data_IF_573358363842
#
_entry.id   IF_573358363842
#
_cell.length_a   1.000
_cell.length_b   1.000
_cell.length_c   1.000
_cell.angle_alpha   90.00
_cell.angle_beta   90.00
_cell.angle_gamma   90.00
#
_symmetry.space_group_name_H-M   'P 1'
#
loop_
_entity.id
_entity.type
_entity.pdbx_description
1 polymer ?
#
# COMPACT_ATOMS: atom_id res chain seq x y z
N UNK A 1 8.47 23.49 28.76
CA UNK A 1 9.25 24.73 28.28
C UNK A 1 10.37 24.47 27.20
N UNK A 2 11.30 23.10 27.60
CA UNK A 2 12.33 23.69 26.10
C UNK A 2 12.20 23.61 24.88
N UNK A 3 11.17 22.90 24.29
CA UNK A 3 10.45 23.17 23.09
C UNK A 3 10.48 24.42 22.47
N UNK A 4 9.22 25.18 23.36
CA UNK A 4 9.00 26.46 23.31
C UNK A 4 10.12 27.74 22.95
N UNK A 5 11.57 27.17 23.39
CA UNK A 5 12.84 27.85 23.30
C UNK A 5 13.18 26.81 21.71
N UNK A 6 12.76 25.62 20.97
CA UNK A 6 13.53 25.19 19.97
C UNK A 6 14.88 24.27 20.56
N UNK A 7 14.52 23.84 21.64
CA UNK A 7 15.20 22.53 22.05
C UNK A 7 15.33 21.07 21.53
N UNK A 8 16.00 20.98 20.85
CA UNK A 8 15.89 19.69 19.91
C UNK A 8 15.12 17.91 20.71
N UNK A 9 14.79 17.19 20.08
CA UNK A 9 14.59 15.97 21.21
C UNK A 9 15.80 15.06 21.47
N UNK A 10 15.98 14.23 22.33
CA UNK A 10 17.17 13.73 22.80
C UNK A 10 17.26 12.38 22.09
N UNK A 11 16.02 12.48 20.99
CA UNK A 11 16.52 11.07 19.57
C UNK A 11 16.10 12.09 18.93
N UNK A 12 17.20 11.62 17.72
CA UNK A 12 17.29 12.25 16.34
C UNK A 12 17.13 11.03 15.46
N UNK A 13 15.94 11.99 14.54
CA UNK A 13 15.71 10.59 13.32
C UNK A 13 16.81 11.13 12.43
N UNK A 14 17.21 10.15 11.59
CA UNK A 14 18.58 9.63 11.14
C UNK A 14 17.91 9.82 9.14
N UNK A 15 17.09 11.12 9.25
CA UNK A 15 16.29 11.26 7.39
C UNK A 15 17.91 12.48 7.21
N UNK A 16 18.07 11.60 6.04
CA UNK A 16 19.66 12.51 5.27
C UNK A 16 20.39 12.10 5.32
N UNK A 17 20.64 11.19 5.71
CA UNK A 17 22.30 10.73 6.10
C UNK A 17 22.66 9.17 4.15
N UNK A 18 23.71 9.73 3.98
CA UNK A 18 24.66 8.70 2.74
C UNK A 18 24.58 7.38 3.21
N UNK A 19 24.63 6.41 2.13
CA UNK A 19 24.41 5.33 2.11
C UNK A 19 25.47 4.62 3.40
N UNK A 20 26.76 5.12 3.67
CA UNK A 20 28.14 4.47 4.60
C UNK A 20 27.50 4.95 5.86
N UNK A 21 26.34 5.92 6.28
CA UNK A 21 25.83 6.09 7.73
C UNK A 21 24.69 4.89 7.83
N UNK A 22 23.87 4.69 6.88
CA UNK A 22 22.62 4.01 6.93
C UNK A 22 23.01 2.34 7.64
N UNK A 23 24.67 2.18 7.17
CA UNK A 23 25.38 0.90 7.12
C UNK A 23 25.66 0.72 8.60
N UNK A 24 26.17 1.84 9.25
CA UNK A 24 26.23 2.20 10.55
C UNK A 24 24.83 2.60 11.86
N UNK A 25 23.63 2.54 11.54
CA UNK A 25 22.64 2.79 12.07
C UNK A 25 21.98 1.07 11.79
N UNK A 26 22.66 0.42 12.91
CA UNK A 26 22.17 -0.82 12.93
C UNK A 26 20.86 -1.20 13.20
N UNK A 27 19.85 -2.45 13.08
CA UNK A 27 18.81 -2.83 13.21
C UNK A 27 18.48 -2.09 14.47
N UNK A 28 17.21 -1.84 15.22
CA UNK A 28 17.07 -1.27 16.40
C UNK A 28 17.05 -2.29 17.36
N UNK A 29 17.60 -2.60 17.85
CA UNK A 29 17.77 -3.64 19.41
C UNK A 29 16.73 -2.99 20.82
N UNK A 30 15.84 -3.53 21.45
CA UNK A 30 15.49 -2.98 22.70
C UNK A 30 16.19 -2.02 23.78
N UNK A 31 15.64 -0.71 23.45
CA UNK A 31 16.54 0.19 24.31
C UNK A 31 15.68 1.30 25.12
N UNK A 32 16.02 1.33 26.06
CA UNK A 32 15.45 2.10 27.22
C UNK A 32 15.92 3.32 27.97
N UNK A 33 15.74 4.24 27.76
CA UNK A 33 16.77 5.57 28.65
C UNK A 33 16.81 6.90 28.10
N UNK A 34 17.55 7.72 28.59
CA UNK A 34 17.39 9.12 27.92
C UNK A 34 17.84 9.76 26.56
N UNK A 35 18.46 8.98 26.09
CA UNK A 35 19.30 8.91 24.86
C UNK A 35 19.21 7.99 24.01
N UNK A 36 18.70 7.96 22.79
CA UNK A 36 18.93 6.79 22.10
C UNK A 36 19.39 7.89 20.60
N UNK A 37 20.64 7.43 20.05
CA UNK A 37 21.28 7.88 19.57
C UNK A 37 21.06 8.02 17.30
N UNK A 38 20.13 6.97 17.28
CA UNK A 38 19.37 7.24 16.25
C UNK A 38 18.48 5.58 16.32
N UNK A 39 17.40 5.96 15.46
CA UNK A 39 16.06 5.24 14.97
C UNK A 39 16.68 4.63 13.33
N UNK A 40 16.44 3.93 13.17
CA UNK A 40 16.08 2.98 11.85
C UNK A 40 15.22 3.75 11.21
N UNK A 41 15.40 4.08 9.84
CA UNK A 41 14.67 4.80 9.03
C UNK A 41 13.13 3.76 8.78
N UNK A 42 13.78 2.53 8.83
CA UNK A 42 12.55 1.61 8.17
C UNK A 42 12.29 1.25 9.65
N UNK A 43 11.93 1.83 10.73
CA UNK A 43 11.41 1.48 11.72
C UNK A 43 9.74 2.07 11.46
N UNK A 44 9.76 3.18 10.60
CA UNK A 44 8.29 4.00 10.31
C UNK A 44 7.35 3.28 9.72
N UNK A 45 8.15 2.21 9.47
CA UNK A 45 7.16 1.11 8.19
C UNK A 45 6.56 0.47 8.62
N UNK A 46 6.83 -0.09 10.07
CA UNK A 46 6.70 -0.87 11.01
C UNK A 46 5.72 -0.91 12.12
N UNK A 47 5.36 0.11 12.10
CA UNK A 47 3.79 0.65 12.89
C UNK A 47 3.60 1.71 13.73
N UNK A 48 2.97 1.95 14.56
CA UNK A 48 2.81 3.52 15.73
C UNK A 48 3.58 3.64 15.89
N UNK A 49 4.43 4.86 15.82
CA UNK A 49 5.43 5.59 16.30
C UNK A 49 5.32 6.86 16.95
N UNK A 50 4.81 6.89 18.56
CA UNK A 50 4.77 7.93 19.70
C UNK A 50 5.82 8.57 19.80
N UNK A 51 5.36 9.81 19.92
CA UNK A 51 6.38 10.59 20.56
C UNK A 51 5.40 11.89 21.81
N UNK A 52 5.85 11.05 22.61
CA UNK A 52 5.11 11.76 23.66
C UNK A 52 5.90 13.34 24.87
N UNK A 53 5.27 14.43 24.67
CA UNK A 53 5.73 15.58 24.98
C UNK A 53 5.28 15.85 26.71
N UNK A 54 5.90 15.35 27.99
CA UNK A 54 5.96 15.75 29.28
C UNK A 54 7.03 17.17 30.08
N UNK A 55 6.40 17.15 30.95
CA UNK A 55 7.47 17.85 31.78
C UNK A 55 8.09 16.96 33.11
N UNK A 56 8.15 15.38 32.88
CA UNK A 56 8.49 14.84 33.76
C UNK A 56 9.48 13.35 32.87
N UNK A 57 10.45 13.84 32.74
CA UNK A 57 11.21 12.08 32.70
C UNK A 57 11.10 12.42 30.83
N UNK A 58 12.01 12.28 30.03
CA UNK A 58 12.36 11.94 28.80
C UNK A 58 12.40 10.29 28.58
N UNK A 59 11.80 9.24 28.64
CA UNK A 59 11.83 7.80 28.24
C UNK A 59 11.67 7.92 26.79
N UNK A 60 12.71 7.17 26.58
CA UNK A 60 12.60 6.79 25.00
C UNK A 60 12.37 4.59 24.87
N UNK A 61 11.44 4.93 24.04
CA UNK A 61 11.03 3.10 24.25
C UNK A 61 11.27 2.63 23.01
N UNK A 62 12.07 1.60 23.03
CA UNK A 62 12.24 0.59 21.51
C UNK A 62 11.72 -0.84 21.48
N UNK A 63 11.08 -1.07 20.34
CA UNK A 63 10.88 -2.94 20.74
C UNK A 63 12.08 -2.85 20.06
N UNK A 64 12.20 -4.75 20.24
CA UNK A 64 12.76 -5.24 19.21
C UNK A 64 12.11 -5.75 17.59
N UNK A 65 12.47 -4.74 16.61
CA UNK A 65 11.75 -4.55 15.28
C UNK A 65 12.49 -5.55 14.24
N UNK A 66 13.89 -5.66 14.72
CA UNK A 66 14.87 -6.57 13.94
C UNK A 66 13.27 -8.13 12.87
N UNK A 67 12.70 -8.58 13.79
CA UNK A 67 12.10 -9.46 13.05
C UNK A 67 10.85 -9.02 12.12
N UNK A 68 10.54 -7.96 12.14
CA UNK A 68 9.71 -7.21 11.28
C UNK A 68 10.63 -6.22 10.09
N UNK A 69 11.65 -6.65 10.30
CA UNK A 69 12.52 -5.65 8.78
C UNK A 69 13.37 -6.63 8.18
N UNK A 70 13.35 -7.28 7.04
CA UNK A 70 13.81 -8.20 6.34
C UNK A 70 14.90 -7.27 5.48
N UNK A 71 15.90 -6.97 5.80
CA UNK A 71 16.98 -6.39 4.67
C UNK A 71 17.23 -6.87 3.59
N UNK A 72 17.78 -8.24 3.95
CA UNK A 72 18.14 -9.03 2.57
C UNK A 72 17.11 -9.39 1.26
N UNK A 73 15.73 -9.93 2.09
CA UNK A 73 14.99 -10.14 0.45
C UNK A 73 14.01 -8.70 0.64
N UNK A 74 14.10 -7.45 1.05
CA UNK A 74 13.60 -6.19 0.88
C UNK A 74 12.26 -5.94 1.42
N UNK A 75 11.58 -6.94 2.46
CA UNK A 75 10.73 -6.76 3.07
C UNK A 75 10.59 -5.97 4.34
N UNK A 76 9.71 -4.96 4.72
CA UNK A 76 9.47 -5.13 5.89
C UNK A 76 7.52 -5.38 6.51
N UNK A 77 7.35 -6.11 7.68
CA UNK A 77 6.23 -6.51 7.85
C UNK A 77 5.67 -5.44 9.25
N UNK A 78 5.06 -5.47 9.54
CA UNK A 78 3.50 -4.65 10.30
C UNK A 78 3.74 -5.56 11.67
N UNK A 79 4.02 -5.11 12.59
CA UNK A 79 4.54 -5.23 13.94
C UNK A 79 2.62 -6.05 13.98
N UNK A 80 1.22 -5.57 13.28
CA UNK A 80 0.59 -6.64 13.71
C UNK A 80 0.37 -7.71 12.65
N UNK A 81 1.32 -7.85 11.93
CA UNK A 81 1.53 -8.61 10.78
C UNK A 81 0.43 -8.12 9.67
N UNK A 82 -0.29 -7.36 9.30
CA UNK A 82 -1.50 -7.27 8.92
C UNK A 82 -0.72 -6.49 7.28
N UNK A 83 0.18 -5.34 7.66
CA UNK A 83 1.11 -4.94 6.56
C UNK A 83 2.27 -5.31 5.89
N UNK A 84 2.20 -5.98 4.72
CA UNK A 84 3.79 -6.19 4.40
C UNK A 84 4.19 -5.32 3.22
N UNK A 85 5.22 -4.87 3.22
CA UNK A 85 5.73 -3.97 1.93
C UNK A 85 7.32 -4.58 1.28
N UNK A 86 7.15 -5.54 0.54
CA UNK A 86 7.92 -5.96 -0.60
C UNK A 86 8.77 -4.35 -1.19
N UNK A 87 9.41 -3.67 -0.77
CA UNK A 87 10.18 -3.01 -1.70
C UNK A 87 11.19 -2.90 -2.25
N UNK A 88 11.57 -4.12 -2.70
CA UNK A 88 12.55 -4.66 -3.57
C UNK A 88 11.51 -5.00 -5.10
N UNK A 89 10.39 -5.24 -4.79
CA UNK A 89 9.73 -5.63 -6.09
C UNK A 89 8.71 -4.21 -6.55
N UNK A 90 8.49 -3.08 -4.80
CA UNK A 90 7.63 -2.16 -4.71
C UNK A 90 5.92 -2.77 -4.58
N UNK A 91 5.79 -3.51 -4.41
CA UNK A 91 4.56 -4.05 -3.24
C UNK A 91 4.32 -3.64 -2.16
N UNK A 92 3.09 -3.23 -1.99
CA UNK A 92 2.38 -3.45 -0.91
C UNK A 92 0.93 -3.80 -0.55
N UNK A 93 0.68 -5.13 0.54
CA UNK A 93 -0.04 -5.83 0.71
C UNK A 93 -0.47 -5.65 2.28
N UNK A 94 -1.91 -5.46 2.24
CA UNK A 94 -2.53 -5.29 3.83
C UNK A 94 -3.30 -6.38 3.46
N UNK A 95 -3.73 -6.91 4.94
CA UNK A 95 -4.73 -7.87 5.19
C UNK A 95 -5.30 -7.93 6.73
N UNK A 96 -7.06 -7.32 7.05
CA UNK A 96 -7.27 -7.50 7.88
C UNK A 96 -9.08 -8.05 7.95
N UNK A 97 -8.74 -8.53 8.67
CA UNK A 97 -10.73 -9.09 9.48
C UNK A 97 -11.60 -8.29 8.14
N UNK A 98 -11.90 -7.48 7.57
CA UNK A 98 -13.17 -5.80 7.20
C UNK A 98 -11.93 -5.41 6.22
N UNK A 99 -10.66 -5.82 5.60
CA UNK A 99 -10.69 -4.98 4.48
C UNK A 99 -9.38 -5.93 4.15
N UNK A 100 -9.18 -5.86 2.56
CA UNK A 100 -7.64 -6.73 1.87
C UNK A 100 -7.50 -6.21 0.82
N UNK A 101 -5.86 -5.85 0.67
CA UNK A 101 -5.24 -5.58 -0.68
C UNK A 101 -4.24 -5.26 -1.16
N UNK A 102 -3.82 -5.19 -2.30
CA UNK A 102 -2.44 -4.65 -2.63
C UNK A 102 -2.24 -3.61 -3.51
N UNK A 103 -0.91 -2.88 -3.71
CA UNK A 103 -0.88 -1.69 -4.25
C UNK A 103 0.49 -1.67 -4.83
N UNK A 104 1.04 -1.28 -6.34
CA UNK A 104 2.59 -1.23 -6.63
C UNK A 104 2.45 -1.52 -8.10
N UNK A 105 3.99 -2.07 -8.19
CA UNK A 105 4.16 -2.48 -9.40
C UNK A 105 3.81 -4.23 -10.07
N UNK A 106 2.32 -4.41 -9.58
CA UNK A 106 1.48 -5.56 -9.70
C UNK A 106 1.92 -6.71 -10.82
N UNK A 107 2.22 -5.98 -12.24
CA UNK A 107 2.54 -6.90 -13.06
C UNK A 107 4.32 -7.45 -12.96
N UNK A 108 4.71 -7.09 -12.15
CA UNK A 108 6.08 -7.94 -11.82
C UNK A 108 5.71 -9.16 -11.19
N UNK A 109 4.46 -8.97 -10.57
CA UNK A 109 4.12 -10.79 -9.76
C UNK A 109 3.34 -11.37 -10.62
N UNK A 110 3.18 -12.97 -11.09
CA UNK A 110 2.05 -13.48 -11.73
C UNK A 110 0.81 -13.38 -10.64
N UNK A 111 0.73 -13.58 -9.23
CA UNK A 111 -0.56 -13.38 -8.94
C UNK A 111 0.45 -12.28 -7.39
N UNK A 112 -0.34 -11.56 -6.75
CA UNK A 112 -0.69 -11.23 -5.57
C UNK A 112 -1.47 -11.72 -4.82
N UNK A 113 -1.09 -12.24 -4.08
CA UNK A 113 -2.01 -13.65 -3.25
C UNK A 113 -1.81 -12.93 -1.47
N UNK A 114 -3.13 -12.57 -1.18
CA UNK A 114 -3.64 -12.93 0.11
C UNK A 114 -5.00 -13.64 0.80
N UNK A 115 -5.07 -13.67 2.01
CA UNK A 115 -5.95 -15.07 2.24
C UNK A 115 -7.08 -15.24 1.85
N UNK A 116 -7.80 -13.79 0.96
CA UNK A 116 -9.16 -13.91 0.95
C UNK A 116 -8.86 -13.49 -0.48
N UNK A 117 -8.01 -12.86 -1.16
CA UNK A 117 -8.02 -12.48 -2.14
C UNK A 117 -6.74 -12.73 -3.82
N UNK A 118 -7.02 -12.82 -4.47
CA UNK A 118 -5.81 -13.16 -5.09
C UNK A 118 -6.14 -12.42 -6.42
N UNK A 119 -4.80 -11.67 -6.76
CA UNK A 119 -5.17 -10.19 -7.51
C UNK A 119 -3.99 -10.35 -8.81
N UNK A 120 -4.32 -10.74 -9.92
CA UNK A 120 -3.75 -10.71 -11.47
C UNK A 120 -3.70 -9.31 -12.12
N UNK A 121 -2.69 -8.58 -12.52
CA UNK A 121 -2.66 -7.38 -13.40
C UNK A 121 -1.76 -6.98 -14.24
N UNK A 122 -1.70 -6.74 -15.69
CA UNK A 122 -0.98 -6.31 -16.43
C UNK A 122 -0.60 -5.32 -16.48
N UNK A 123 -1.95 -4.61 -15.74
CA UNK A 123 -1.15 -2.94 -15.52
C UNK A 123 0.41 -3.02 -14.89
N UNK A 124 0.96 -1.55 -15.58
CA UNK A 124 2.23 -1.71 -14.56
C UNK A 124 2.35 -1.00 -12.95
N UNK A 125 1.60 -0.53 -12.89
CA UNK A 125 1.03 -0.19 -11.75
C UNK A 125 -0.61 -0.07 -11.20
N UNK A 126 -1.32 -1.00 -10.13
CA UNK A 126 -2.51 -0.77 -10.16
C UNK A 126 -2.51 -1.25 -8.46
N UNK A 127 -3.63 -0.66 -7.82
CA UNK A 127 -4.07 -0.63 -6.49
C UNK A 127 -4.97 -1.65 -6.54
N UNK A 128 -5.54 -2.49 -5.80
CA UNK A 128 -6.64 -2.97 -5.85
C UNK A 128 -6.99 -3.35 -4.30
N UNK A 129 -8.13 -3.44 -3.59
CA UNK A 129 -8.47 -3.49 -2.27
C UNK A 129 -10.47 -3.59 -2.58
N UNK A 130 -10.64 -4.37 -1.34
CA UNK A 130 -11.39 -5.17 -1.14
C UNK A 130 -11.97 -4.83 0.71
N UNK A 131 -13.10 -4.32 0.79
CA UNK A 131 -13.51 -3.31 2.16
C UNK A 131 -14.95 -4.30 2.17
N UNK A 132 -15.52 -4.68 3.58
CA UNK A 132 -16.52 -4.97 4.03
C UNK A 132 -17.39 -3.52 4.29
N UNK A 133 -18.97 -3.28 3.54
CA UNK A 133 -19.65 -2.46 3.76
C UNK A 133 -20.66 -2.62 4.88
N UNK A 134 -20.68 -3.31 5.57
CA UNK A 134 -21.59 -4.15 6.71
C UNK A 134 -21.16 -4.18 7.84
N UNK A 135 -19.69 -3.81 8.33
CA UNK A 135 -18.90 -3.61 9.16
C UNK A 135 -18.51 -5.36 9.58
N UNK A 136 -19.15 -6.24 9.18
CA UNK A 136 -18.41 -7.81 9.27
C UNK A 136 -17.14 -7.77 8.77
N UNK A 137 -16.76 -9.38 9.22
CA UNK A 137 -15.45 -9.76 8.54
C UNK A 137 -15.71 -9.76 6.74
N UNK A 138 -14.94 -9.56 6.24
CA UNK A 138 -14.92 -10.29 4.74
C UNK A 138 -15.47 -11.49 4.05
N UNK A 139 -15.30 -12.52 4.77
CA UNK A 139 -15.88 -13.81 4.95
C UNK A 139 -17.56 -13.96 5.12
N UNK A 140 -17.90 -13.10 6.04
CA UNK A 140 -19.41 -12.76 6.73
C UNK A 140 -20.02 -12.04 5.95
N UNK A 141 -19.25 -10.33 5.22
CA UNK A 141 -19.70 -9.84 4.98
C UNK A 141 -20.99 -9.33 3.83
N UNK A 142 -22.17 -9.23 3.76
CA UNK A 142 -23.15 -9.64 2.97
C UNK A 142 -22.81 -8.11 1.78
N UNK A 143 -22.40 -7.24 1.89
CA UNK A 143 -22.01 -6.35 1.04
C UNK A 143 -20.48 -5.97 1.18
N UNK A 144 -19.85 -6.64 -0.08
CA UNK A 144 -18.25 -6.32 -0.13
C UNK A 144 -18.28 -5.07 -1.27
N UNK A 145 -17.17 -3.82 -1.05
CA UNK A 145 -16.60 -2.56 -2.31
C UNK A 145 -15.34 -3.44 -2.36
N UNK A 146 -15.25 -3.94 -3.89
CA UNK A 146 -13.96 -3.89 -4.47
C UNK A 146 -13.71 -2.84 -5.17
N UNK A 147 -12.24 -1.97 -4.72
CA UNK A 147 -12.24 -0.92 -5.61
C UNK A 147 -10.89 -1.32 -6.37
N UNK A 148 -10.73 -0.69 -7.47
CA UNK A 148 -9.35 -0.56 -8.63
C UNK A 148 -9.09 0.45 -9.26
N UNK A 149 -7.81 0.84 -8.56
CA UNK A 149 -6.98 2.24 -9.41
C UNK A 149 -5.83 1.61 -10.38
N UNK A 150 -5.93 2.52 -10.98
CA UNK A 150 -4.60 2.40 -12.20
C UNK A 150 -3.95 3.58 -12.48
N UNK A 151 -2.78 3.73 -12.96
CA UNK A 151 -2.16 4.79 -13.20
C UNK A 151 -3.65 6.24 -14.18
N UNK A 152 -3.02 7.13 -13.13
CA UNK A 152 -4.36 8.24 -13.74
C UNK A 152 -2.95 9.29 -14.15
N UNK A 153 -3.63 10.23 -15.15
CA UNK A 153 -2.73 11.63 -15.24
C UNK A 153 -3.77 12.80 -16.04
N UNK A 154 -3.51 14.17 -16.09
CA UNK A 154 -4.23 14.90 -16.28
C UNK A 154 -4.41 14.82 -18.02
N UNK A 155 -5.38 15.14 -18.47
CA UNK A 155 -5.45 15.47 -19.79
C UNK A 155 -4.56 16.25 -20.18
N UNK A 156 -4.03 15.75 -21.38
CA UNK A 156 -2.30 16.50 -22.43
C UNK A 156 -1.10 16.39 -21.27
N UNK A 157 -1.15 15.68 -20.66
CA UNK A 157 0.30 15.42 -19.63
C UNK A 157 1.08 14.84 -20.62
N UNK A 158 2.08 14.99 -20.79
CA UNK A 158 3.28 14.77 -21.46
C UNK A 158 4.71 14.76 -20.92
N UNK A 159 5.84 14.17 -21.34
CA UNK A 159 6.94 13.36 -21.14
C UNK A 159 7.77 13.03 -22.15
N UNK A 160 8.80 13.46 -22.34
CA UNK A 160 9.77 13.38 -23.32
C UNK A 160 11.25 12.23 -21.93
N UNK A 161 11.75 11.70 -23.19
CA UNK A 161 12.99 11.61 -22.45
C UNK A 161 14.03 12.46 -22.89
N UNK A 162 15.19 12.31 -21.49
CA UNK A 162 15.65 13.45 -20.74
C UNK A 162 17.13 12.72 -20.71
N UNK A 163 18.17 13.02 -20.66
CA UNK A 163 19.44 12.44 -20.25
C UNK A 163 19.57 13.52 -19.12
N UNK A 164 19.72 12.26 -17.75
CA UNK A 164 20.48 13.12 -16.65
C UNK A 164 22.02 12.87 -16.60
N UNK A 165 22.77 13.42 -16.19
CA UNK A 165 24.44 13.21 -15.94
C UNK A 165 24.63 12.31 -14.56
N UNK A 166 23.24 12.42 -13.75
CA UNK A 166 23.79 11.50 -12.62
C UNK A 166 22.46 10.41 -12.41
N UNK A 167 21.65 10.38 -12.84
CA UNK A 167 19.71 10.07 -13.24
C UNK A 167 19.88 8.94 -14.48
N UNK A 168 20.70 8.99 -15.55
CA UNK A 168 20.54 8.14 -16.20
C UNK A 168 19.54 8.88 -17.47
N UNK A 169 18.43 8.01 -18.35
CA UNK A 169 17.67 8.70 -18.90
C UNK A 169 16.37 8.71 -18.20
N UNK A 170 15.93 9.95 -17.64
CA UNK A 170 14.96 10.68 -17.18
C UNK A 170 14.11 10.97 -18.19
N UNK A 171 12.37 10.99 -17.54
CA UNK A 171 11.22 11.72 -18.22
C UNK A 171 11.31 13.42 -17.76
N UNK A 172 11.55 14.50 -19.05
CA UNK A 172 11.41 15.60 -18.56
C UNK A 172 9.74 15.71 -18.72
N UNK A 173 8.89 16.70 -18.23
CA UNK A 173 7.53 17.01 -18.22
C UNK A 173 7.89 18.16 -19.19
N UNK A 174 7.25 18.01 -20.00
CA UNK A 174 6.88 19.21 -21.29
C UNK A 174 5.28 19.69 -21.16
N UNK A 175 4.16 18.65 -20.78
CA UNK A 175 3.27 19.34 -20.56
C UNK A 175 2.31 18.82 -19.16
N UNK A 176 1.90 19.69 -18.27
CA UNK A 176 1.07 19.35 -17.20
C UNK A 176 -0.08 18.84 -17.74
N UNK A 177 -0.97 19.17 -18.41
CA UNK A 177 -2.37 18.82 -18.60
C UNK A 177 -3.40 19.68 -17.82
N UNK A 178 -4.33 19.44 -18.05
CA UNK A 178 -5.28 19.74 -16.93
C UNK A 178 -6.50 18.69 -16.44
N UNK A 179 -7.53 19.35 -16.19
CA UNK A 179 -8.70 18.19 -16.01
C UNK A 179 -9.70 18.08 -17.40
N UNK A 180 -9.83 16.74 -17.77
CA UNK A 180 -10.30 15.70 -16.65
C UNK A 180 -9.12 15.00 -16.36
N UNK A 181 -9.08 13.86 -15.41
CA UNK A 181 -8.11 13.10 -15.45
C UNK A 181 -8.04 12.21 -16.36
N UNK A 182 -7.08 11.46 -16.70
CA UNK A 182 -7.15 10.41 -17.30
C UNK A 182 -6.93 9.19 -16.62
N UNK A 183 -7.55 7.86 -16.83
CA UNK A 183 -7.33 6.69 -15.99
C UNK A 183 -7.32 5.58 -16.99
N UNK A 184 -5.83 4.77 -16.59
CA UNK A 184 -6.02 3.78 -17.68
C UNK A 184 -6.54 2.87 -17.86
N UNK A 185 -6.53 2.33 -18.49
CA UNK A 185 -7.88 0.91 -18.71
C UNK A 185 -7.38 -0.08 -17.76
N UNK A 186 -8.36 -0.66 -17.21
CA UNK A 186 -7.68 -1.75 -16.32
C UNK A 186 -7.69 -3.27 -16.85
N UNK A 187 -6.61 -3.90 -16.75
CA UNK A 187 -6.65 -4.97 -17.38
C UNK A 187 -5.62 -6.11 -16.39
N UNK A 188 -6.74 -7.22 -15.80
CA UNK A 188 -6.76 -8.10 -14.69
C UNK A 188 -7.85 -8.49 -14.02
N UNK A 189 -7.76 -9.59 -13.14
CA UNK A 189 -8.82 -10.68 -12.69
C UNK A 189 -8.05 -10.64 -11.24
N UNK A 190 -9.30 -10.17 -10.27
CA UNK A 190 -9.56 -11.27 -8.95
C UNK A 190 -10.09 -12.50 -8.86
N UNK A 191 -9.37 -13.17 -7.58
CA UNK A 191 -9.86 -14.12 -7.26
C UNK A 191 -10.41 -14.27 -5.75
N UNK A 192 -11.59 -14.51 -5.21
CA UNK A 192 -11.94 -14.70 -4.11
C UNK A 192 -12.03 -15.73 -3.60
N UNK A 193 -11.04 -16.40 -2.36
CA UNK A 193 -11.19 -17.28 -1.40
C UNK A 193 -12.03 -17.74 -0.47
N UNK A 194 -13.10 -18.37 -0.80
CA UNK A 194 -13.75 -18.98 0.24
C UNK A 194 -15.03 -17.55 0.67
N UNK A 195 -15.53 -16.31 -0.66
CA UNK A 195 -16.58 -15.68 -0.83
C UNK A 195 -17.25 -16.44 -2.13
N UNK A 196 -18.39 -16.36 -1.94
CA UNK A 196 -19.66 -16.95 -2.86
C UNK A 196 -20.07 -15.91 -3.26
N UNK A 197 -19.68 -15.34 -3.89
CA UNK A 197 -20.93 -13.91 -4.55
C UNK A 197 -22.63 -14.60 -5.09
N UNK A 198 -23.88 -14.27 -4.63
CA UNK A 198 -24.76 -14.16 -5.44
C UNK A 198 -24.92 -12.88 -6.42
N UNK A 199 -24.21 -12.12 -6.08
CA UNK A 199 -24.12 -10.66 -7.43
C UNK A 199 -23.01 -9.88 -7.27
N UNK A 200 -22.45 -9.67 -8.75
CA UNK A 200 -21.02 -8.60 -8.65
C UNK A 200 -22.09 -7.69 -9.99
N UNK A 201 -22.08 -6.31 -9.06
CA UNK A 201 -22.46 -5.08 -9.59
C UNK A 201 -21.49 -4.13 -9.84
N UNK A 202 -21.34 -3.57 -10.91
CA UNK A 202 -20.18 -2.91 -11.60
C UNK A 202 -21.16 -1.30 -11.23
N UNK A 203 -20.49 -0.11 -10.38
CA UNK A 203 -20.59 0.96 -9.86
C UNK A 203 -20.18 1.95 -11.00
N UNK A 204 -20.59 3.08 -11.18
CA UNK A 204 -19.92 4.74 -11.61
C UNK A 204 -19.09 5.18 -11.05
N UNK A 205 -18.24 6.25 -11.25
CA UNK A 205 -17.68 6.53 -10.40
C UNK A 205 -17.82 7.59 -9.10
N UNK A 206 -19.21 7.87 -9.01
CA UNK A 206 -20.26 7.80 -7.72
C UNK A 206 -20.62 6.77 -6.58
N UNK A 207 -20.34 5.66 -6.86
CA UNK A 207 -20.59 4.70 -6.29
C UNK A 207 -22.34 4.29 -6.86
N UNK A 208 -22.73 4.42 -7.79
CA UNK A 208 -23.99 4.49 -8.35
C UNK A 208 -24.13 2.87 -9.14
N UNK A 209 -25.06 1.77 -9.55
CA UNK A 209 -25.11 0.89 -9.95
C UNK A 209 -25.65 0.93 -11.55
N UNK A 210 -24.52 0.73 -12.48
CA UNK A 210 -24.38 1.00 -13.88
C UNK A 210 -25.29 -0.67 -14.40
N UNK A 211 -25.69 -0.71 -15.48
CA UNK A 211 -26.15 -1.83 -16.33
C UNK A 211 -25.22 -3.02 -16.83
N UNK A 212 -23.79 -2.19 -16.69
CA UNK A 212 -22.88 -3.35 -17.13
C UNK A 212 -22.78 -4.59 -16.63
N UNK A 213 -22.73 -5.75 -17.11
CA UNK A 213 -22.52 -7.17 -16.74
C UNK A 213 -21.31 -7.25 -16.23
N UNK A 214 -21.08 -7.74 -15.16
CA UNK A 214 -19.49 -8.28 -14.52
C UNK A 214 -19.78 -9.76 -14.53
N UNK A 215 -18.43 -10.39 -15.44
CA UNK A 215 -18.55 -11.47 -15.54
C UNK A 215 -17.85 -12.43 -14.32
N UNK A 216 -18.27 -13.16 -13.70
CA UNK A 216 -17.81 -14.10 -12.46
C UNK A 216 -17.74 -15.01 -12.55
N UNK A 217 -17.14 -15.96 -12.38
CA UNK A 217 -16.96 -18.06 -12.39
C UNK A 217 -16.52 -18.40 -10.85
N UNK A 218 -17.36 -19.18 -10.89
CA UNK A 218 -17.00 -20.08 -9.12
C UNK A 218 -16.39 -21.54 -9.72
N UNK A 219 -15.30 -21.36 -8.90
CA UNK A 219 -14.74 -22.76 -9.37
C UNK A 219 -14.00 -23.30 -8.05
N UNK A 220 -14.53 -25.06 -7.80
CA UNK A 220 -13.61 -25.17 -6.26
C UNK A 220 -13.65 -24.22 -5.03
N UNK A 221 -15.19 -23.26 -4.50
CA UNK A 221 -14.69 -22.70 -3.52
C UNK A 221 -13.84 -20.86 -3.38
N UNK A 222 -13.57 -20.88 -5.06
CA UNK A 222 -13.70 -19.32 -4.66
C UNK A 222 -14.09 -18.83 -6.20
N UNK A 223 -13.92 -18.00 -6.52
CA UNK A 223 -14.55 -17.26 -7.52
C UNK A 223 -13.60 -16.20 -8.01
N UNK A 224 -13.58 -16.21 -9.86
CA UNK A 224 -12.76 -15.76 -10.13
C UNK A 224 -13.95 -14.38 -11.14
N UNK A 225 -13.44 -13.22 -10.69
CA UNK A 225 -13.92 -11.83 -11.37
C UNK A 225 -13.19 -11.81 -12.52
N UNK A 226 -13.42 -11.53 -13.85
CA UNK A 226 -12.36 -10.35 -14.34
C UNK A 226 -13.01 -8.73 -14.48
N UNK A 227 -11.95 -8.25 -13.88
CA UNK A 227 -11.92 -6.79 -14.15
C UNK A 227 -12.53 -6.21 -15.24
N UNK A 228 -13.20 -5.19 -15.07
CA UNK A 228 -14.22 -4.47 -16.03
C UNK A 228 -12.97 -3.29 -16.70
N UNK A 229 -12.73 -3.19 -17.72
CA UNK A 229 -11.54 -2.07 -18.22
C UNK A 229 -11.63 -0.43 -17.65
N UNK A 230 -12.82 -0.14 -17.68
CA UNK A 230 -13.40 1.33 -17.37
C UNK A 230 -14.51 1.23 -16.20
N UNK A 231 -14.18 0.62 -15.49
CA UNK A 231 -15.16 0.48 -14.02
C UNK A 231 -13.89 0.26 -12.80
N UNK A 232 -14.02 1.76 -11.86
CA UNK A 232 -13.14 1.58 -10.37
C UNK A 232 -13.69 0.75 -9.93
N UNK A 233 -15.31 0.64 -9.62
CA UNK A 233 -16.00 0.00 -8.39
C UNK A 233 -16.94 -1.22 -8.84
N UNK A 234 -16.51 -2.01 -7.56
CA UNK A 234 -17.92 -3.18 -7.89
C UNK A 234 -18.00 -2.99 -6.53
N UNK A 235 -19.80 -3.50 -6.35
CA UNK A 235 -20.12 -4.24 -5.38
C UNK A 235 -20.69 -5.47 -5.29
N UNK A 236 -19.91 -6.41 -4.19
CA UNK A 236 -20.16 -8.05 -4.64
C UNK A 236 -20.91 -8.34 -3.33
N UNK A 237 -21.75 -8.83 -3.70
CA UNK A 237 -23.06 -9.11 -2.75
C UNK A 237 -22.63 -10.94 -2.35
N UNK A 238 -22.91 -11.02 -1.21
CA UNK A 238 -22.65 -12.96 -1.11
C UNK A 238 -24.50 -13.22 -0.55
#
# INVERSE_FOLDING_TARGET
EEQFHFKGSATPVSQGLDELWQSMVGADKVRQGQAVSAIDALTFFTGRVERVFASDHSQTLIRDLRPNIDRKNKKIRSTTGEVEWDFGNGILKFHSEKAQGACGFLNRMKSVDLPLLSIQSQNEYCAVTMVSLDDRPLRQSRRILLQVATEDKPFGFRTVAAKSRKYGTMKKIVALGGYPLNVRRIQGSVTLKGIKPVRVTALDENGYPVRERVQFQNRGGSTSITLPPNRLYLLIQQ
#
